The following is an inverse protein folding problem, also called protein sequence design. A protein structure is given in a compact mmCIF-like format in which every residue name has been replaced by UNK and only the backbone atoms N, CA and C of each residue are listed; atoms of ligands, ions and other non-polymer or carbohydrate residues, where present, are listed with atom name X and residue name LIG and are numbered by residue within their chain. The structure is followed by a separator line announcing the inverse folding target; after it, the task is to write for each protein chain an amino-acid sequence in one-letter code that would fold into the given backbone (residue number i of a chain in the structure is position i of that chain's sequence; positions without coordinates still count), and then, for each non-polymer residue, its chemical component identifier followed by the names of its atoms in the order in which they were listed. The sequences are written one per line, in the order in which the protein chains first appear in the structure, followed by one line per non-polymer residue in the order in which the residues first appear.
data_IF_325686380047
#
_entry.id   IF_325686380047
#
_cell.length_a   1.000
_cell.length_b   1.000
_cell.length_c   1.000
_cell.angle_alpha   90.00
_cell.angle_beta   90.00
_cell.angle_gamma   90.00
#
_symmetry.space_group_name_H-M   'P 1'
#
loop_
_entity.id
_entity.type
_entity.pdbx_description
1 polymer ?
#
# COMPACT_ATOMS: atom_id res chain seq x y z
N UNK A 1 2.25 40.25 17.73
CA UNK A 1 1.81 39.80 17.40
C UNK A 1 1.71 39.55 16.42
N UNK A 2 1.34 39.13 16.25
CA UNK A 2 1.07 38.73 15.17
C UNK A 2 0.82 37.50 15.35
N UNK A 3 -0.25 37.36 15.57
CA UNK A 3 -0.69 36.34 15.56
C UNK A 3 -0.49 35.58 14.38
N UNK A 4 -0.42 36.15 13.70
CA UNK A 4 -0.59 35.37 12.53
C UNK A 4 0.84 34.54 12.49
N UNK A 5 1.55 34.72 13.19
CA UNK A 5 2.10 33.76 12.74
C UNK A 5 2.27 33.20 13.47
N UNK A 6 1.83 33.40 14.17
CA UNK A 6 1.85 32.26 14.89
C UNK A 6 0.84 31.33 14.08
N UNK A 7 0.31 31.84 14.13
CA UNK A 7 -0.43 30.67 13.90
C UNK A 7 -0.18 30.43 12.80
N UNK A 8 0.16 31.06 12.22
CA UNK A 8 0.74 30.19 11.44
C UNK A 8 0.66 29.18 11.64
N UNK A 9 0.61 29.13 12.26
CA UNK A 9 0.35 28.23 12.50
C UNK A 9 0.75 27.13 11.73
N UNK A 10 1.25 27.31 10.73
CA UNK A 10 2.25 26.91 10.31
C UNK A 10 2.30 25.57 11.23
N UNK A 11 2.69 25.85 12.18
CA UNK A 11 2.56 24.69 13.14
C UNK A 11 1.44 24.23 13.67
N UNK A 12 0.65 24.72 13.21
CA UNK A 12 -0.49 24.36 13.37
C UNK A 12 -0.82 23.26 12.23
N UNK A 13 -0.41 23.68 11.21
CA UNK A 13 -0.74 22.49 9.60
C UNK A 13 0.50 21.94 9.61
N UNK A 14 1.27 21.38 10.17
CA UNK A 14 2.38 20.66 10.34
C UNK A 14 1.80 19.55 10.43
N UNK A 15 1.97 18.58 9.50
CA UNK A 15 1.16 17.23 9.43
C UNK A 15 2.51 16.59 9.08
N UNK A 16 2.05 15.45 10.28
CA UNK A 16 3.57 14.23 10.58
C UNK A 16 3.13 13.47 9.58
N UNK A 17 4.54 12.96 9.52
CA UNK A 17 4.24 12.18 8.20
C UNK A 17 3.87 10.92 8.28
N UNK A 18 3.24 10.10 7.41
CA UNK A 18 2.32 8.60 7.23
C UNK A 18 3.69 7.47 7.93
N UNK A 19 3.44 7.14 9.20
CA UNK A 19 4.52 5.81 9.11
C UNK A 19 3.94 4.79 8.57
N UNK A 20 5.00 3.80 8.71
CA UNK A 20 4.51 2.50 8.66
C UNK A 20 4.89 1.32 9.54
N UNK A 21 4.33 0.62 10.31
CA UNK A 21 4.67 -0.39 11.87
C UNK A 21 4.60 -1.81 11.29
N UNK A 22 5.56 -2.31 10.87
CA UNK A 22 5.03 -4.31 11.00
C UNK A 22 4.07 -4.82 12.47
N UNK A 23 3.14 -5.55 11.49
CA UNK A 23 2.59 -6.28 12.56
C UNK A 23 3.38 -7.27 12.98
N UNK A 24 2.78 -7.64 14.17
CA UNK A 24 3.77 -8.88 15.14
C UNK A 24 2.91 -9.61 14.74
N UNK A 25 3.63 -11.23 14.45
CA UNK A 25 3.44 -12.16 14.66
C UNK A 25 1.75 -12.96 15.40
N UNK A 26 2.21 -12.26 16.36
CA UNK A 26 0.68 -12.82 17.38
C UNK A 26 -0.32 -12.24 16.90
N UNK A 27 -0.75 -10.96 15.89
CA UNK A 27 -1.78 -10.06 15.92
C UNK A 27 -2.37 -10.86 14.45
N UNK A 28 -1.09 -11.31 13.46
CA UNK A 28 -1.65 -11.77 12.28
C UNK A 28 -2.68 -12.14 11.93
N UNK A 29 -3.10 -13.58 12.48
CA UNK A 29 -4.24 -14.08 12.42
C UNK A 29 -5.73 -12.97 11.90
N UNK A 30 -5.91 -12.12 13.27
CA UNK A 30 -6.86 -11.38 13.47
C UNK A 30 -6.70 -10.03 12.38
N UNK A 31 -5.23 -10.02 11.44
CA UNK A 31 -5.72 -8.63 10.75
C UNK A 31 -6.62 -8.57 9.91
N UNK A 32 -6.42 -9.38 8.79
CA UNK A 32 -7.43 -9.20 7.59
C UNK A 32 -8.80 -9.24 8.27
N UNK A 33 -9.28 -9.79 8.99
CA UNK A 33 -11.00 -9.74 9.31
C UNK A 33 -10.85 -8.55 10.08
N UNK A 34 -10.00 -7.61 10.19
CA UNK A 34 -10.15 -6.44 10.91
C UNK A 34 -10.11 -5.44 10.43
N UNK A 35 -9.35 -5.36 9.35
CA UNK A 35 -9.49 -4.58 8.24
C UNK A 35 -10.55 -4.45 7.20
N UNK A 36 -10.72 -5.81 6.59
CA UNK A 36 -11.43 -6.40 5.40
C UNK A 36 -12.74 -6.89 5.61
N UNK A 37 -12.75 -7.37 6.72
CA UNK A 37 -13.93 -8.16 7.17
C UNK A 37 -14.34 -9.54 6.16
N UNK A 38 -15.25 -9.62 5.26
CA UNK A 38 -16.01 -10.31 4.50
C UNK A 38 -14.78 -10.51 3.20
N UNK A 39 -14.53 -9.41 3.03
CA UNK A 39 -13.62 -8.75 1.81
C UNK A 39 -11.93 -9.52 1.93
N UNK A 40 -12.09 -9.97 3.23
CA UNK A 40 -9.87 -10.64 3.36
C UNK A 40 -9.79 -11.14 2.29
N UNK A 41 -10.90 -12.04 1.52
CA UNK A 41 -10.04 -13.64 1.10
C UNK A 41 -9.79 -12.43 -0.74
N UNK A 42 -10.63 -12.08 -0.76
CA UNK A 42 -10.66 -11.03 -2.23
C UNK A 42 -9.41 -9.95 -2.56
N UNK A 43 -9.17 -9.43 -0.92
CA UNK A 43 -8.23 -9.07 -1.13
C UNK A 43 -6.83 -9.49 -1.04
N UNK A 44 -7.02 -10.51 -0.56
CA UNK A 44 -5.64 -11.53 -0.64
C UNK A 44 -5.11 -11.47 -1.86
N UNK A 45 -6.39 -12.40 -2.47
CA UNK A 45 -6.01 -12.98 -3.17
C UNK A 45 -5.86 -12.24 -4.87
N UNK A 46 -6.36 -10.72 -4.77
CA UNK A 46 -6.36 -10.21 -5.63
C UNK A 46 -4.08 -9.37 -5.65
N UNK A 47 -4.12 -9.25 -4.31
CA UNK A 47 -2.48 -8.95 -4.18
C UNK A 47 -1.72 -10.28 -4.76
N UNK A 48 -2.20 -11.27 -4.28
CA UNK A 48 -0.92 -12.46 -4.70
C UNK A 48 -1.21 -12.42 -6.35
N UNK A 49 -2.44 -12.17 -7.00
CA UNK A 49 -2.45 -12.28 -8.73
C UNK A 49 -1.89 -11.12 -9.13
N UNK A 50 -1.94 -10.01 -8.81
CA UNK A 50 -1.05 -9.04 -9.11
C UNK A 50 0.27 -9.29 -8.82
N UNK A 51 0.77 -9.52 -7.75
CA UNK A 51 2.06 -10.11 -7.78
C UNK A 51 3.07 -10.85 -8.87
N UNK A 52 1.72 -11.96 -8.72
CA UNK A 52 2.56 -13.14 -10.21
C UNK A 52 1.90 -12.62 -11.19
N UNK A 53 1.40 -11.67 -11.30
CA UNK A 53 1.36 -11.26 -13.22
C UNK A 53 2.60 -10.29 -13.18
N UNK A 54 2.89 -9.81 -11.95
CA UNK A 54 3.95 -8.47 -12.69
C UNK A 54 5.51 -8.90 -11.82
N UNK A 55 5.55 -10.26 -11.64
CA UNK A 55 6.55 -10.15 -11.04
C UNK A 55 7.19 -12.15 -11.47
N UNK A 56 7.67 -12.00 -12.64
CA UNK A 56 7.81 -13.24 -13.00
C UNK A 56 8.94 -13.96 -12.34
N UNK A 57 9.75 -13.37 -11.29
CA UNK A 57 10.92 -13.77 -10.32
C UNK A 57 9.84 -14.03 -9.09
N UNK A 58 8.82 -14.40 -8.87
CA UNK A 58 8.31 -14.36 -7.54
C UNK A 58 7.94 -15.67 -7.56
N UNK A 59 7.93 -16.32 -6.34
CA UNK A 59 7.54 -18.05 -6.15
C UNK A 59 6.70 -18.32 -5.14
N UNK A 60 5.91 -16.68 -4.80
CA UNK A 60 5.62 -17.65 -3.33
C UNK A 60 6.44 -17.16 -1.67
N UNK A 61 5.93 -17.76 -0.52
CA UNK A 61 6.79 -17.25 0.14
C UNK A 61 5.78 -16.52 1.11
N UNK A 62 6.72 -16.03 2.39
CA UNK A 62 5.96 -15.45 3.23
C UNK A 62 5.40 -13.89 3.03
N UNK A 63 4.28 -13.22 3.44
CA UNK A 63 4.37 -11.82 3.21
C UNK A 63 4.11 -11.71 4.48
N UNK A 64 4.51 -10.03 4.96
CA UNK A 64 4.39 -9.35 5.98
C UNK A 64 3.37 -8.08 5.90
N UNK A 65 2.72 -7.62 7.02
CA UNK A 65 1.54 -6.89 7.13
C UNK A 65 2.23 -5.76 7.85
N UNK A 66 1.81 -4.60 7.22
CA UNK A 66 2.09 -3.10 7.68
C UNK A 66 1.02 -2.78 8.09
N UNK A 67 0.66 -1.92 8.97
CA UNK A 67 -0.48 -0.74 9.33
C UNK A 67 0.41 0.52 9.15
N UNK A 68 -0.45 1.42 8.86
CA UNK A 68 0.03 2.93 8.58
C UNK A 68 -0.56 3.32 9.72
N UNK A 69 0.22 4.67 10.24
CA UNK A 69 -0.37 5.88 11.05
C UNK A 69 -2.24 6.35 10.88
N UNK A 70 -1.98 6.26 9.31
CA UNK A 70 -3.57 6.82 8.90
C UNK A 70 -4.49 6.21 8.63
N UNK A 71 -4.35 4.93 9.47
CA UNK A 71 -5.12 3.61 9.44
C UNK A 71 -5.47 2.76 8.37
N UNK A 72 -4.07 3.13 7.21
CA UNK A 72 -4.18 2.47 6.08
C UNK A 72 -3.76 1.29 6.87
N UNK A 73 -3.15 0.42 5.18
CA UNK A 73 -2.75 -0.82 5.56
C UNK A 73 -1.80 -1.53 4.33
N UNK A 74 -1.12 -2.14 4.24
CA UNK A 74 -0.51 -2.62 3.32
C UNK A 74 0.24 -4.01 3.47
N UNK A 75 0.67 -4.85 2.67
CA UNK A 75 1.62 -6.13 2.75
C UNK A 75 2.36 -6.70 1.88
N UNK A 76 3.65 -6.81 2.10
CA UNK A 76 4.74 -7.00 1.01
C UNK A 76 5.54 -8.23 1.12
N UNK A 77 5.73 -9.13 0.46
CA UNK A 77 6.82 -10.67 0.16
C UNK A 77 8.19 -10.07 1.48
N UNK A 78 8.20 -11.14 1.63
CA UNK A 78 9.49 -10.91 1.96
C UNK A 78 10.66 -11.17 1.03
N UNK A 79 12.16 -11.02 0.97
CA UNK A 79 13.50 -10.84 0.27
C UNK A 79 13.98 -9.62 0.04
N UNK A 80 14.39 -9.31 -0.96
CA UNK A 80 15.33 -8.19 -0.92
C UNK A 80 14.82 -7.47 -2.35
N UNK A 81 14.51 -7.84 -3.46
CA UNK A 81 13.77 -7.08 -4.72
C UNK A 81 12.76 -7.90 -6.06
N UNK A 82 12.38 -7.29 -6.53
CA UNK A 82 11.44 -7.94 -7.68
C UNK A 82 11.74 -7.10 -8.77
N UNK A 83 11.83 -8.20 -9.93
CA UNK A 83 11.83 -6.98 -11.53
C UNK A 83 10.08 -6.99 -11.82
N UNK A 84 9.82 -5.30 -11.85
CA UNK A 84 8.21 -5.37 -11.79
C UNK A 84 7.93 -4.87 -13.39
N UNK A 85 6.99 -5.94 -13.60
CA UNK A 85 6.63 -5.33 -15.28
C UNK A 85 5.07 -5.05 -15.13
N UNK A 86 4.40 -3.98 -15.64
CA UNK A 86 3.50 -3.89 -15.36
C UNK A 86 2.77 -3.76 -17.14
N UNK A 87 2.19 -4.09 -17.73
CA UNK A 87 2.19 -4.26 -19.11
C UNK A 87 1.03 -3.14 -19.95
N UNK A 88 0.19 -2.68 -18.83
CA UNK A 88 -0.33 -1.98 -19.03
C UNK A 88 -0.09 -1.07 -19.37
N UNK A 89 0.46 -0.26 -18.60
CA UNK A 89 1.13 1.12 -18.68
C UNK A 89 2.24 1.05 -18.98
N UNK A 90 2.96 0.09 -19.48
CA UNK A 90 4.73 -0.02 -20.13
C UNK A 90 5.38 -0.02 -18.84
N UNK A 91 5.30 0.32 -17.30
CA UNK A 91 6.08 0.20 -16.56
C UNK A 91 7.09 -1.20 -16.30
N UNK A 92 8.44 -0.97 -16.09
CA UNK A 92 9.39 -2.16 -16.39
C UNK A 92 10.31 -1.42 -15.09
N UNK A 93 10.61 -1.92 -14.08
CA UNK A 93 12.05 -1.84 -13.40
C UNK A 93 12.06 -2.45 -12.30
N UNK A 94 13.18 -2.41 -11.12
CA UNK A 94 13.40 -3.56 -10.40
C UNK A 94 12.81 -2.66 -8.88
N UNK A 95 12.09 -3.42 -7.98
CA UNK A 95 11.63 -2.29 -7.04
C UNK A 95 12.22 -3.10 -5.48
N UNK A 96 12.21 -2.53 -4.42
CA UNK A 96 12.47 -3.38 -3.14
C UNK A 96 10.92 -4.08 -2.88
N UNK A 97 11.49 -5.07 -1.99
CA UNK A 97 9.98 -6.22 -1.89
C UNK A 97 9.16 -4.82 -0.94
N UNK A 98 9.29 -4.11 -0.24
CA UNK A 98 8.39 -3.24 0.26
C UNK A 98 7.79 -2.23 -0.81
N UNK A 99 8.58 -1.74 -1.64
CA UNK A 99 7.78 -1.09 -2.51
C UNK A 99 6.84 -2.10 -3.92
N UNK A 100 7.57 -2.80 -3.86
CA UNK A 100 6.89 -3.71 -4.41
C UNK A 100 5.15 -4.35 -3.83
N UNK A 101 5.10 -4.52 -2.75
CA UNK A 101 4.37 -4.81 -1.95
C UNK A 101 3.16 -4.02 -2.09
N UNK A 102 4.05 -2.42 -1.63
CA UNK A 102 3.28 -1.44 -1.96
C UNK A 102 2.15 -1.25 -3.09
N UNK A 103 3.13 -1.18 -4.40
CA UNK A 103 2.82 -1.34 -5.96
C UNK A 103 1.54 -2.31 -5.57
N UNK A 104 1.37 -3.34 -5.53
CA UNK A 104 0.30 -4.89 -5.92
C UNK A 104 -0.97 -4.28 -4.79
N UNK A 105 -0.65 -3.63 -4.05
CA UNK A 105 -1.65 -3.13 -2.82
C UNK A 105 -2.34 -2.59 -3.70
N UNK A 106 -1.52 -1.48 -4.36
CA UNK A 106 -2.54 -0.15 -4.73
C UNK A 106 -2.86 -0.93 -5.92
N UNK A 107 -2.73 -1.54 -6.54
CA UNK A 107 -3.53 -2.37 -7.76
C UNK A 107 -4.77 -2.87 -7.03
N UNK A 108 -4.68 -3.73 -6.02
CA UNK A 108 -5.55 -4.65 -5.32
C UNK A 108 -6.97 -3.64 -4.80
N UNK A 109 -6.27 -2.51 -4.42
CA UNK A 109 -7.25 -1.72 -3.88
C UNK A 109 -8.15 -0.84 -4.56
N UNK A 110 -7.81 -0.83 -5.79
CA UNK A 110 -8.09 -0.04 -7.09
C UNK A 110 -9.31 -0.58 -7.91
N UNK A 111 -8.30 -1.70 -7.93
CA UNK A 111 -8.97 -3.24 -9.05
C UNK A 111 -10.71 -3.21 -8.16
N UNK A 112 -10.42 -3.59 -6.62
CA UNK A 112 -11.63 -4.45 -6.24
C UNK A 112 -12.59 -2.90 -5.78
N UNK A 113 -12.12 -1.83 -5.78
CA UNK A 113 -13.16 -0.95 -5.41
C UNK A 113 -14.06 -0.47 -7.04
N UNK A 114 -13.29 -1.22 -8.35
CA UNK A 114 -14.29 -0.72 -9.39
C UNK A 114 -14.79 -1.83 -9.09
N UNK A 115 -14.93 -2.62 -9.32
CA UNK A 115 -15.88 -3.96 -9.24
C UNK A 115 -16.90 -4.25 -7.64
N UNK A 116 -16.57 -3.48 -6.92
CA UNK A 116 -17.32 -3.35 -5.59
C UNK A 116 -17.66 -1.98 -4.77
N UNK A 117 -18.30 -1.14 -6.08
CA UNK A 117 -18.57 0.27 -5.41
C UNK A 117 -19.21 0.50 -4.15
N UNK A 118 -20.13 -0.27 -3.78
CA UNK A 118 -20.63 -0.60 -2.22
C UNK A 118 -19.19 -0.54 -1.19
N UNK A 119 -18.05 -0.87 -1.42
CA UNK A 119 -17.64 -0.99 -0.43
C UNK A 119 -16.53 -0.07 -0.30
N UNK A 120 -16.70 1.20 0.17
CA UNK A 120 -15.82 2.75 0.28
C UNK A 120 -14.78 2.32 1.30
N UNK A 121 -15.02 0.93 2.03
CA UNK A 121 -13.70 0.77 2.73
C UNK A 121 -12.54 0.49 1.75
N UNK A 122 -12.52 0.03 0.51
CA UNK A 122 -11.51 -0.49 -0.68
C UNK A 122 -10.70 0.96 -0.95
N UNK A 123 -11.83 1.81 -1.25
CA UNK A 123 -11.75 2.95 -1.72
C UNK A 123 -10.81 3.64 -0.78
N UNK A 124 -10.78 4.15 0.34
CA UNK A 124 -10.39 4.94 1.62
C UNK A 124 -8.91 4.30 1.96
N UNK A 125 -8.74 2.47 1.89
CA UNK A 125 -7.59 2.09 1.64
C UNK A 125 -6.49 2.26 0.73
N UNK A 126 -7.08 2.43 -0.74
CA UNK A 126 -5.92 2.85 -1.42
C UNK A 126 -5.57 4.74 -1.33
N UNK A 127 -6.07 5.68 -0.90
CA UNK A 127 -5.81 6.72 -0.72
C UNK A 127 -4.90 6.90 0.57
N UNK A 128 -5.00 6.07 1.39
CA UNK A 128 -4.26 6.22 2.64
C UNK A 128 -3.10 5.68 2.29
N UNK A 129 -2.77 4.17 1.78
CA UNK A 129 -1.67 3.98 0.80
C UNK A 129 -0.88 5.13 -0.37
N UNK A 130 -1.60 5.26 -0.95
CA UNK A 130 -1.55 6.44 -1.83
C UNK A 130 -0.57 7.04 -1.12
N UNK A 131 -0.94 7.97 0.40
CA UNK A 131 -0.82 8.99 0.92
C UNK A 131 1.08 8.37 1.39
N UNK A 132 1.07 7.63 1.98
CA UNK A 132 2.30 6.55 2.70
C UNK A 132 3.07 6.63 1.58
N UNK A 133 3.01 6.48 0.11
CA UNK A 133 3.55 5.78 -1.01
C UNK A 133 4.18 7.02 -1.78
N UNK A 134 3.99 8.11 -1.88
CA UNK A 134 4.08 9.35 -2.27
C UNK A 134 5.53 9.80 -1.63
N UNK A 135 5.59 9.64 -0.34
CA UNK A 135 6.74 10.13 0.50
C UNK A 135 7.87 8.29 1.19
N UNK A 136 7.31 7.82 0.22
CA UNK A 136 8.24 7.10 0.14
C UNK A 136 9.46 7.00 -0.54
N UNK A 137 10.75 6.18 0.06
CA UNK A 137 11.98 6.49 -0.82
C UNK A 137 11.58 6.13 -2.24
N UNK A 138 11.03 4.96 -2.76
CA UNK A 138 10.92 4.77 -3.94
C UNK A 138 9.69 5.58 -4.97
N UNK A 139 9.27 6.27 -3.99
CA UNK A 139 8.17 6.78 -4.28
C UNK A 139 8.09 6.75 -6.38
N UNK A 140 8.95 7.43 -6.52
CA UNK A 140 9.18 7.69 -8.60
C UNK A 140 8.86 6.09 -9.08
N UNK A 141 9.48 5.03 -8.39
CA UNK A 141 8.83 3.68 -9.12
C UNK A 141 7.66 3.14 -8.70
N UNK A 142 7.02 3.30 -7.55
CA UNK A 142 5.39 3.16 -7.36
C UNK A 142 4.41 3.77 -7.61
N UNK A 143 4.38 5.12 -7.89
CA UNK A 143 3.75 5.80 -8.78
C UNK A 143 3.69 5.39 -10.39
N UNK A 144 5.62 5.57 -10.97
CA UNK A 144 5.12 5.22 -12.60
C UNK A 144 4.51 3.92 -12.61
N UNK A 145 4.83 2.89 -11.43
CA UNK A 145 3.99 1.50 -12.10
C UNK A 145 2.81 1.46 -11.48
N UNK A 146 2.11 2.50 -11.39
CA UNK A 146 0.63 2.50 -10.66
C UNK A 146 -0.26 3.66 -11.79
N UNK A 147 0.69 4.40 -12.28
CA UNK A 147 0.02 5.29 -13.38
C UNK A 147 0.07 4.36 -14.88
#
# INVERSE_FOLDING_TARGET
MDISQSLLPDDAIEIAPVTASRIEDSRRIGTLPRYFGARMMRFENAVYGFMREFAADYHGGLWHFYELSNGGFYMAPEGTSYHIIVQSNGYEGVMSTDAAGITVCLFAYSHLSFQDPGAGVLGRHFYRLREFAVDHREAGQIIAAID
#
